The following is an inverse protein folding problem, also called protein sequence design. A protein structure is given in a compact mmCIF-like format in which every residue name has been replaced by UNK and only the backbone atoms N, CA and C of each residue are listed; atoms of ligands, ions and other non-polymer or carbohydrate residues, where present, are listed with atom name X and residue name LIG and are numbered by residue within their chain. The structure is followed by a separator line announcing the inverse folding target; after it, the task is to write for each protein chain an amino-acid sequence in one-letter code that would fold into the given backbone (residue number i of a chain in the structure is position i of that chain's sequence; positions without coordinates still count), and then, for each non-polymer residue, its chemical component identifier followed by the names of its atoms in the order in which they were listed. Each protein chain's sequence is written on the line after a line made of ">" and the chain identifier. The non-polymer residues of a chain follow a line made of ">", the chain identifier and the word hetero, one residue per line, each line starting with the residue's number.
data_IF_432783708675
#
_entry.id   IF_432783708675
#
_cell.length_a   1.000
_cell.length_b   1.000
_cell.length_c   1.000
_cell.angle_alpha   90.00
_cell.angle_beta   90.00
_cell.angle_gamma   90.00
#
_symmetry.space_group_name_H-M   'P 1'
#
loop_
_entity.id
_entity.type
_entity.pdbx_description
1 polymer ?
#
# COMPACT_ATOMS: atom_id res chain seq x y z
N UNK A 1 -21.46 -36.72 -14.29
CA UNK A 1 -21.51 -35.44 -14.14
C UNK A 1 -22.07 -35.18 -12.53
N UNK A 2 -20.94 -34.19 -11.71
CA UNK A 2 -21.82 -34.02 -10.80
C UNK A 2 -22.31 -32.39 -10.38
N UNK A 3 -23.25 -32.76 -10.16
CA UNK A 3 -24.07 -31.40 -10.44
C UNK A 3 -24.08 -30.32 -9.12
N UNK A 4 -22.88 -29.48 -9.59
CA UNK A 4 -22.66 -27.73 -9.41
C UNK A 4 -23.69 -27.18 -8.72
N UNK A 5 -24.39 -27.69 -8.29
CA UNK A 5 -25.14 -26.52 -7.43
C UNK A 5 -24.19 -25.41 -7.07
N UNK A 6 -24.71 -23.89 -7.08
CA UNK A 6 -23.81 -22.83 -7.42
C UNK A 6 -24.38 -22.31 -5.80
N UNK A 7 -22.88 -22.29 -5.09
CA UNK A 7 -22.94 -22.32 -3.45
C UNK A 7 -24.02 -21.00 -3.20
N UNK A 8 -25.11 -21.45 -2.28
CA UNK A 8 -25.93 -19.98 -2.05
C UNK A 8 -25.32 -18.85 -1.10
N UNK A 9 -24.20 -19.30 -0.91
CA UNK A 9 -23.57 -17.55 -0.50
C UNK A 9 -23.23 -16.98 -1.54
N UNK A 10 -22.80 -17.62 -2.90
CA UNK A 10 -22.20 -16.86 -4.26
C UNK A 10 -23.43 -16.31 -4.93
N UNK A 11 -24.47 -17.07 -4.04
CA UNK A 11 -25.59 -16.46 -5.30
C UNK A 11 -26.35 -14.85 -4.77
N UNK A 12 -26.56 -15.15 -3.38
CA UNK A 12 -26.91 -13.83 -2.58
C UNK A 12 -25.73 -12.89 -2.79
N UNK A 13 -24.08 -12.79 -2.56
CA UNK A 13 -23.55 -11.87 -2.88
C UNK A 13 -23.54 -11.62 -4.06
N UNK A 14 -24.01 -12.34 -5.50
CA UNK A 14 -24.14 -11.83 -6.49
C UNK A 14 -25.85 -10.93 -6.46
N UNK A 15 -26.84 -11.28 -5.83
CA UNK A 15 -27.88 -10.99 -5.69
C UNK A 15 -27.63 -9.56 -5.20
N UNK A 16 -27.11 -9.40 -3.72
CA UNK A 16 -26.56 -8.14 -3.37
C UNK A 16 -25.94 -7.16 -4.28
N UNK A 17 -25.12 -7.88 -4.92
CA UNK A 17 -24.36 -6.89 -5.91
C UNK A 17 -25.16 -6.11 -6.81
N UNK A 18 -26.46 -7.38 -7.67
CA UNK A 18 -27.23 -6.19 -8.46
C UNK A 18 -28.19 -5.49 -8.14
N UNK A 19 -28.72 -5.75 -6.66
CA UNK A 19 -29.57 -5.01 -5.74
C UNK A 19 -29.07 -3.68 -5.29
N UNK A 20 -27.50 -3.38 -5.57
CA UNK A 20 -26.56 -1.82 -4.71
C UNK A 20 -26.22 -1.55 -6.50
N UNK A 21 -26.27 -2.32 -8.09
CA UNK A 21 -25.67 -1.81 -8.81
C UNK A 21 -27.96 -1.20 -9.29
N UNK A 22 -28.60 -1.86 -9.24
CA UNK A 22 -29.64 -1.15 -9.85
C UNK A 22 -30.36 0.22 -9.15
N UNK A 23 -30.30 0.57 -7.49
CA UNK A 23 -30.16 1.36 -6.76
C UNK A 23 -29.50 2.39 -6.86
N UNK A 24 -28.32 2.22 -6.67
CA UNK A 24 -27.51 3.14 -7.59
C UNK A 24 -27.55 3.41 -8.59
N UNK A 25 -27.81 2.96 -9.59
CA UNK A 25 -28.03 3.62 -10.87
C UNK A 25 -29.43 4.43 -11.41
N UNK A 26 -30.50 3.35 -10.10
CA UNK A 26 -32.06 4.75 -10.37
C UNK A 26 -31.76 5.59 -9.49
N UNK A 27 -30.67 6.09 -8.88
CA UNK A 27 -30.47 7.08 -7.60
C UNK A 27 -30.00 7.84 -8.24
N UNK A 28 -29.09 7.69 -9.19
CA UNK A 28 -28.27 8.83 -10.34
C UNK A 28 -29.02 9.34 -11.23
N UNK A 29 -30.35 8.40 -11.73
CA UNK A 29 -30.69 8.63 -12.90
C UNK A 29 -31.74 9.81 -12.79
N UNK A 30 -31.77 9.77 -11.12
CA UNK A 30 -32.89 10.81 -10.55
C UNK A 30 -32.32 12.30 -10.55
N UNK A 31 -31.14 12.48 -10.71
CA UNK A 31 -30.58 13.36 -10.32
C UNK A 31 -30.19 14.78 -11.70
N UNK A 32 -30.63 15.93 -11.83
CA UNK A 32 -30.21 16.78 -13.08
C UNK A 32 -29.24 16.50 -13.62
N UNK A 33 -28.54 16.41 -14.80
CA UNK A 33 -27.56 16.42 -15.40
C UNK A 33 -26.06 16.83 -14.96
N UNK A 34 -26.49 17.97 -14.43
CA UNK A 34 -25.74 19.71 -14.16
C UNK A 34 -24.74 18.68 -12.31
N UNK A 35 -25.75 18.44 -11.36
CA UNK A 35 -25.60 17.71 -10.34
C UNK A 35 -25.08 16.10 -10.27
N UNK A 36 -25.43 15.30 -11.31
CA UNK A 36 -24.98 14.36 -11.14
C UNK A 36 -23.34 14.27 -11.02
N UNK A 37 -22.93 14.75 -12.13
CA UNK A 37 -20.70 14.54 -12.45
C UNK A 37 -20.87 14.73 -10.89
N UNK A 38 -20.41 16.17 -10.36
CA UNK A 38 -20.59 16.95 -8.91
C UNK A 38 -20.64 15.74 -7.75
N UNK A 39 -22.03 15.17 -7.91
CA UNK A 39 -22.15 14.68 -7.13
C UNK A 39 -21.68 13.03 -7.16
N UNK A 40 -21.36 12.27 -7.81
CA UNK A 40 -20.25 11.54 -8.07
C UNK A 40 -18.99 11.60 -7.92
N UNK A 41 -18.26 13.00 -8.19
CA UNK A 41 -17.29 13.34 -7.72
C UNK A 41 -17.36 13.25 -5.81
N UNK A 42 -18.21 13.45 -5.24
CA UNK A 42 -18.29 13.62 -3.83
C UNK A 42 -18.22 12.24 -3.35
N UNK A 43 -18.72 10.92 -4.21
CA UNK A 43 -19.22 10.18 -3.49
C UNK A 43 -17.79 9.16 -3.95
N UNK A 44 -17.43 9.64 -4.88
CA UNK A 44 -15.91 9.14 -5.04
C UNK A 44 -14.99 9.67 -4.09
N UNK A 45 -14.97 10.59 -3.63
CA UNK A 45 -14.24 11.28 -2.81
C UNK A 45 -14.39 10.75 -1.12
N UNK A 46 -15.53 10.42 -0.97
CA UNK A 46 -15.98 9.61 0.50
C UNK A 46 -15.32 7.99 0.37
N UNK A 47 -15.49 7.43 -0.48
CA UNK A 47 -15.85 5.78 -0.70
C UNK A 47 -14.50 5.36 -1.20
N UNK A 48 -13.91 6.44 -2.12
CA UNK A 48 -12.38 5.64 -2.80
C UNK A 48 -11.63 5.28 -1.70
N UNK A 49 -11.45 5.79 -0.81
CA UNK A 49 -10.08 5.42 0.32
C UNK A 49 -10.49 4.30 0.64
N UNK A 50 -11.60 3.94 1.30
CA UNK A 50 -12.06 2.47 2.08
C UNK A 50 -11.89 1.42 0.61
N UNK A 51 -12.62 1.62 -0.58
CA UNK A 51 -12.09 0.74 -1.94
C UNK A 51 -10.82 0.49 -1.79
N UNK A 52 -10.56 1.38 -1.95
CA UNK A 52 -8.24 0.78 -2.51
C UNK A 52 -7.82 0.13 -0.68
N UNK A 53 -8.38 0.96 0.25
CA UNK A 53 -7.89 0.06 1.92
C UNK A 53 -8.66 -1.51 1.56
N UNK A 54 -9.71 -1.79 0.80
CA UNK A 54 -10.37 -3.45 0.65
C UNK A 54 -9.42 -3.65 -0.17
N UNK A 55 -9.17 -3.20 -1.29
CA UNK A 55 -8.37 -3.94 -2.45
C UNK A 55 -6.89 -4.66 -1.96
N UNK A 56 -6.45 -3.56 -1.16
CA UNK A 56 -5.05 -4.07 -0.52
C UNK A 56 -5.38 -4.94 0.46
N UNK A 57 -6.20 -5.18 1.47
CA UNK A 57 -6.40 -6.04 1.76
C UNK A 57 -6.68 -7.40 1.42
N UNK A 58 -7.46 -7.68 0.11
CA UNK A 58 -7.31 -8.72 -0.53
C UNK A 58 -6.01 -9.39 -1.29
N UNK A 59 -5.37 -7.98 -1.96
CA UNK A 59 -4.19 -8.20 -2.37
C UNK A 59 -2.80 -8.37 -1.40
N UNK A 60 -3.06 -8.40 -0.15
CA UNK A 60 -1.99 -9.37 0.66
C UNK A 60 -3.00 -10.40 1.08
N UNK A 61 -3.91 -10.68 1.30
CA UNK A 61 -4.86 -11.83 1.32
C UNK A 61 -4.02 -13.23 0.07
N UNK A 62 -4.00 -12.88 -0.77
CA UNK A 62 -3.57 -13.45 -2.05
C UNK A 62 -2.20 -13.45 -1.85
N UNK A 63 -1.33 -12.83 -1.73
CA UNK A 63 0.23 -12.87 -0.91
C UNK A 63 0.57 -14.16 0.21
N UNK A 64 -0.13 -13.96 0.74
CA UNK A 64 -0.20 -14.82 1.98
C UNK A 64 -0.95 -16.76 1.73
N UNK A 65 -1.64 -16.39 0.71
CA UNK A 65 -2.28 -17.72 0.00
C UNK A 65 -1.00 -18.21 -0.39
N UNK A 66 -0.42 -17.64 -1.27
CA UNK A 66 0.83 -17.83 -2.28
C UNK A 66 1.91 -18.20 -1.21
N UNK A 67 2.03 -17.76 -0.29
CA UNK A 67 3.08 -18.17 0.48
C UNK A 67 2.87 -19.40 1.44
N UNK A 68 1.61 -19.56 1.69
CA UNK A 68 1.17 -20.80 2.48
C UNK A 68 1.69 -22.10 1.44
N UNK A 69 1.64 -22.05 0.25
CA UNK A 69 1.82 -22.77 -0.69
C UNK A 69 3.17 -23.23 -1.05
N UNK A 70 4.05 -22.28 -0.67
CA UNK A 70 5.50 -22.00 -1.01
C UNK A 70 6.58 -23.09 -0.29
N UNK A 71 7.59 -22.73 -0.14
CA UNK A 71 8.81 -22.89 0.58
C UNK A 71 9.04 -21.85 1.74
N UNK A 72 8.48 -20.89 1.72
CA UNK A 72 8.76 -19.29 1.97
C UNK A 72 7.90 -19.26 3.30
N UNK A 73 8.90 -19.59 4.51
CA UNK A 73 8.54 -19.65 6.03
C UNK A 73 8.34 -17.80 5.94
N UNK A 74 7.33 -17.48 5.79
CA UNK A 74 6.90 -15.91 6.17
C UNK A 74 6.52 -15.73 7.52
N UNK A 75 5.93 -16.29 8.29
CA UNK A 75 5.60 -16.49 9.69
C UNK A 75 6.70 -16.29 10.32
N UNK A 76 7.84 -16.90 9.93
CA UNK A 76 9.52 -16.81 10.79
C UNK A 76 10.08 -15.14 10.05
N UNK A 77 10.18 -14.91 8.92
CA UNK A 77 10.61 -13.56 8.44
C UNK A 77 9.57 -12.28 9.06
N UNK A 78 8.43 -12.50 9.23
CA UNK A 78 7.53 -11.19 10.06
C UNK A 78 7.13 -11.34 11.65
N UNK A 79 7.98 -12.46 12.32
CA UNK A 79 8.13 -12.61 13.47
C UNK A 79 6.92 -13.07 14.21
N UNK A 80 6.11 -13.68 13.11
CA UNK A 80 4.70 -13.53 13.53
C UNK A 80 4.17 -14.67 14.74
N UNK A 81 3.30 -14.40 16.05
CA UNK A 81 2.57 -14.88 16.94
C UNK A 81 1.84 -15.90 16.30
N UNK A 82 1.91 -17.21 16.67
CA UNK A 82 1.63 -18.70 16.81
C UNK A 82 -0.26 -17.80 16.78
N UNK A 83 -0.92 -17.16 17.08
CA UNK A 83 -2.57 -16.79 17.24
C UNK A 83 -2.38 -15.73 15.61
N UNK A 84 -2.01 -15.56 14.31
CA UNK A 84 -1.72 -14.72 13.41
C UNK A 84 -2.40 -15.05 12.77
N UNK A 85 -3.54 -14.24 11.58
CA UNK A 85 -4.36 -14.44 10.95
C UNK A 85 -3.72 -14.98 9.63
N UNK A 86 -4.48 -16.30 9.21
CA UNK A 86 -4.48 -16.93 7.74
C UNK A 86 -4.87 -16.22 7.11
N UNK A 87 -4.61 -16.33 5.54
CA UNK A 87 -5.08 -15.82 4.45
C UNK A 87 -6.71 -15.75 4.37
N UNK A 88 -7.28 -16.99 5.01
CA UNK A 88 -8.90 -16.80 4.95
C UNK A 88 -9.47 -16.15 5.70
N UNK A 89 -8.74 -15.77 6.80
CA UNK A 89 -9.40 -14.60 7.85
C UNK A 89 -9.20 -13.26 7.41
N UNK A 90 -7.72 -12.94 6.82
CA UNK A 90 -7.63 -11.69 6.04
C UNK A 90 -8.96 -11.63 4.99
N UNK A 91 -8.72 -12.52 4.10
CA UNK A 91 -10.03 -12.67 3.29
C UNK A 91 -11.10 -12.32 3.39
N UNK A 92 -12.01 -12.97 5.12
CA UNK A 92 -12.92 -12.65 6.11
C UNK A 92 -13.14 -11.21 6.08
N UNK A 93 -12.31 -10.68 6.60
CA UNK A 93 -11.97 -8.86 6.48
C UNK A 93 -12.14 -8.14 5.14
N UNK A 94 -11.32 -8.73 4.22
CA UNK A 94 -11.50 -7.99 3.38
C UNK A 94 -13.16 -8.27 2.31
N UNK A 95 -13.63 -9.25 2.39
CA UNK A 95 -15.00 -9.23 2.22
C UNK A 95 -15.84 -8.70 3.19
N UNK A 96 -15.72 -8.45 4.51
CA UNK A 96 -17.02 -7.92 4.84
C UNK A 96 -16.73 -6.13 4.86
N UNK A 97 -15.49 -5.82 4.11
CA UNK A 97 -14.90 -4.43 3.51
C UNK A 97 -16.03 -4.24 2.35
N UNK A 98 -15.68 -5.10 1.49
CA UNK A 98 -16.07 -4.62 0.11
C UNK A 98 -17.45 -5.38 0.06
N UNK A 99 -18.28 -5.48 1.88
CA UNK A 99 -19.97 -5.56 1.69
C UNK A 99 -20.22 -4.10 2.09
N UNK A 100 -19.69 -3.72 3.40
CA UNK A 100 -20.17 -2.82 4.13
C UNK A 100 -19.93 -1.84 3.05
N UNK A 101 -19.01 -1.20 2.28
CA UNK A 101 -18.70 -0.02 1.63
C UNK A 101 -19.18 0.07 0.82
N UNK A 102 -19.99 -0.56 -0.23
CA UNK A 102 -20.57 -0.06 -1.12
C UNK A 102 -22.35 -0.24 -0.81
N UNK A 103 -22.67 -0.90 0.38
CA UNK A 103 -23.74 -0.87 0.93
C UNK A 103 -24.22 0.43 0.87
N UNK A 104 -23.25 0.81 2.05
CA UNK A 104 -23.08 2.56 2.80
C UNK A 104 -22.89 3.22 1.48
N UNK A 105 -21.88 3.17 0.63
CA UNK A 105 -22.18 4.31 -0.75
C UNK A 105 -23.63 4.33 -1.51
N UNK A 106 -24.13 3.16 -1.66
CA UNK A 106 -25.65 2.69 -1.95
C UNK A 106 -26.40 3.04 -1.02
N UNK A 107 -26.55 3.65 -0.06
CA UNK A 107 -27.54 4.23 1.02
C UNK A 107 -27.25 5.63 0.67
N UNK A 108 -25.87 5.53 0.91
CA UNK A 108 -25.68 7.69 0.38
C UNK A 108 -26.24 8.22 -0.72
N UNK A 109 -26.15 7.37 -2.25
CA UNK A 109 -26.68 7.63 -2.89
C UNK A 109 -28.08 7.34 -2.82
N UNK A 110 -28.75 6.42 -2.66
CA UNK A 110 -30.48 6.53 -2.51
C UNK A 110 -30.95 7.86 -1.41
N UNK A 111 -30.11 8.07 -0.16
CA UNK A 111 -30.61 9.09 0.78
C UNK A 111 -30.85 9.99 -0.23
N UNK A 112 -29.83 10.63 -0.71
CA UNK A 112 -29.35 12.06 -1.06
C UNK A 112 -30.29 12.27 -2.50
N UNK A 113 -30.74 11.24 -2.84
CA UNK A 113 -31.99 11.00 -4.51
C UNK A 113 -33.17 11.39 -3.48
N UNK A 114 -33.29 10.87 -2.83
CA UNK A 114 -34.90 11.19 -2.15
C UNK A 114 -35.06 12.27 -1.03
N UNK A 115 -33.75 13.50 -1.63
CA UNK A 115 -33.64 15.10 -0.56
C UNK A 115 -33.48 14.50 1.03
N UNK A 116 -33.72 13.63 1.05
CA UNK A 116 -32.67 13.04 2.95
C UNK A 116 -31.43 13.63 3.00
N UNK A 117 -30.69 14.57 2.92
CA UNK A 117 -29.70 14.99 2.55
C UNK A 117 -28.47 15.10 4.01
N UNK A 118 -29.44 15.05 5.19
CA UNK A 118 -28.89 14.69 6.41
C UNK A 118 -28.74 13.36 6.86
N UNK A 119 -29.44 12.87 6.75
CA UNK A 119 -29.27 11.16 6.71
C UNK A 119 -28.43 10.74 5.45
N UNK A 120 -28.25 10.84 4.33
CA UNK A 120 -27.24 10.99 3.77
C UNK A 120 -25.71 11.04 4.24
N UNK A 121 -25.84 12.61 4.38
CA UNK A 121 -23.96 13.08 5.16
C UNK A 121 -24.02 12.21 6.54
N UNK A 122 -24.86 11.45 7.05
CA UNK A 122 -24.51 10.30 8.31
C UNK A 122 -23.48 8.85 7.43
N UNK A 123 -24.07 9.09 6.61
CA UNK A 123 -23.39 7.70 5.49
C UNK A 123 -22.02 7.49 5.90
N UNK A 124 -21.12 8.16 5.51
CA UNK A 124 -19.83 8.28 5.36
C UNK A 124 -18.94 8.65 6.70
N UNK A 125 -19.76 9.44 7.51
CA UNK A 125 -19.04 9.64 8.73
C UNK A 125 -19.10 8.54 9.49
N UNK A 126 -20.94 7.63 9.63
CA UNK A 126 -20.90 6.34 10.24
C UNK A 126 -20.14 5.27 10.02
N UNK A 127 -19.55 5.04 8.55
CA UNK A 127 -18.81 4.03 7.99
C UNK A 127 -17.50 4.38 8.53
N UNK A 128 -16.78 5.58 8.47
CA UNK A 128 -15.41 5.70 9.22
C UNK A 128 -15.28 5.62 10.66
N UNK A 129 -16.16 6.31 11.19
CA UNK A 129 -16.51 6.23 13.00
C UNK A 129 -16.60 4.71 13.46
N UNK A 130 -17.48 3.86 12.83
CA UNK A 130 -17.29 2.59 13.26
C UNK A 130 -16.40 2.01 12.92
N UNK A 131 -15.77 1.98 11.88
CA UNK A 131 -13.96 1.42 11.48
C UNK A 131 -13.28 1.14 12.18
N UNK A 132 -13.21 2.85 12.66
CA UNK A 132 -11.71 3.34 13.69
C UNK A 132 -12.40 3.01 14.95
N UNK A 133 -13.99 2.66 15.39
CA UNK A 133 -13.76 2.34 16.98
C UNK A 133 -13.74 1.01 16.73
N UNK A 134 -14.18 0.13 16.06
CA UNK A 134 -13.43 -1.64 15.63
C UNK A 134 -12.06 -1.68 15.23
N UNK A 135 -11.25 -0.57 14.49
CA UNK A 135 -9.73 -0.83 14.80
C UNK A 135 -9.03 -0.93 16.33
N UNK A 136 -9.56 0.43 16.97
CA UNK A 136 -8.99 0.61 17.87
C UNK A 136 -10.55 0.20 19.42
N UNK A 137 -10.46 -0.75 19.54
CA UNK A 137 -11.25 -1.00 20.04
C UNK A 137 -11.02 -2.03 21.35
N UNK A 138 -10.67 -2.08 22.72
CA UNK A 138 -9.88 -3.07 23.38
C UNK A 138 -10.95 -4.24 23.33
N UNK A 139 -11.86 -4.55 23.33
CA UNK A 139 -12.88 -5.52 23.38
C UNK A 139 -12.11 -6.87 22.32
N UNK A 140 -12.23 -8.17 22.86
CA UNK A 140 -11.99 -9.24 22.00
C UNK A 140 -13.24 -9.65 21.03
N UNK A 141 -13.66 -8.29 19.77
CA UNK A 141 -13.96 -8.06 18.74
C UNK A 141 -13.25 -8.34 17.65
N UNK A 142 -13.32 -8.66 16.48
CA UNK A 142 -12.55 -8.56 15.62
C UNK A 142 -11.07 -8.73 15.50
N UNK A 143 -10.58 -9.94 15.77
CA UNK A 143 -8.89 -10.61 16.17
C UNK A 143 -8.16 -9.53 16.80
N UNK A 144 -8.72 -9.43 17.84
CA UNK A 144 -7.69 -8.33 18.66
C UNK A 144 -6.41 -8.43 18.95
N UNK A 145 -5.18 -9.18 18.69
CA UNK A 145 -4.15 -9.64 19.23
C UNK A 145 -3.66 -9.13 17.72
N UNK A 146 -4.38 -9.26 15.95
CA UNK A 146 -4.10 -8.72 15.15
C UNK A 146 -3.99 -6.97 15.13
N UNK A 147 -4.86 -6.77 15.37
CA UNK A 147 -5.45 -5.18 15.40
C UNK A 147 -4.44 -4.78 16.07
N UNK A 148 -3.94 -5.17 17.32
CA UNK A 148 -2.77 -4.14 18.29
C UNK A 148 -1.73 -4.02 17.84
N UNK A 149 -1.25 -5.77 17.05
CA UNK A 149 0.29 -5.84 16.09
C UNK A 149 0.44 -4.52 15.16
N UNK A 150 -0.99 -4.79 14.56
CA UNK A 150 -1.10 -3.43 13.36
C UNK A 150 -1.16 -2.29 13.93
N UNK A 151 -1.71 -1.51 15.07
CA UNK A 151 -1.64 -0.56 15.84
C UNK A 151 0.11 -0.25 16.60
N UNK A 152 0.35 -1.03 16.88
CA UNK A 152 2.14 -0.94 17.74
C UNK A 152 2.36 -1.03 15.92
N UNK A 153 2.36 -1.86 15.18
CA UNK A 153 3.55 -1.36 13.87
C UNK A 153 3.60 0.44 13.64
N UNK A 154 1.83 0.39 13.54
CA UNK A 154 1.68 1.78 13.08
C UNK A 154 2.60 2.84 13.88
N UNK A 155 2.51 3.10 15.33
CA UNK A 155 3.09 3.95 15.85
C UNK A 155 4.81 4.07 16.18
N UNK A 156 5.29 2.47 15.91
CA UNK A 156 6.87 2.43 15.17
C UNK A 156 6.78 2.98 14.07
N UNK A 157 6.14 2.79 13.50
CA UNK A 157 6.92 3.37 11.91
C UNK A 157 6.65 5.15 11.92
N UNK A 158 5.44 5.75 12.99
CA UNK A 158 5.65 7.37 13.06
C UNK A 158 6.71 7.45 14.03
N UNK A 159 6.90 6.68 15.00
CA UNK A 159 7.71 6.97 16.08
C UNK A 159 8.91 6.02 16.57
N UNK A 160 10.19 5.85 15.22
CA UNK A 160 10.77 5.10 14.71
C UNK A 160 12.68 5.19 16.19
N UNK A 161 12.06 4.71 17.61
CA UNK A 161 12.79 4.94 18.37
C UNK A 161 13.46 3.49 18.96
N UNK A 162 12.78 2.71 18.63
CA UNK A 162 13.48 1.17 18.69
C UNK A 162 13.95 0.85 17.58
N UNK A 163 14.87 -0.40 17.78
CA UNK A 163 15.86 -0.82 16.57
C UNK A 163 13.88 -1.24 15.20
N UNK A 164 14.90 -1.04 14.20
CA UNK A 164 13.78 -1.20 12.98
C UNK A 164 13.61 -2.79 12.78
N UNK A 165 12.73 -3.60 12.98
CA UNK A 165 12.27 -4.49 11.94
C UNK A 165 11.62 -4.69 10.99
N UNK A 166 12.18 -5.87 10.48
CA UNK A 166 11.37 -6.08 9.20
C UNK A 166 10.11 -5.91 8.81
N UNK A 167 9.02 -6.44 9.99
CA UNK A 167 7.68 -5.74 9.62
C UNK A 167 7.18 -4.05 9.57
N UNK A 168 7.92 -3.35 10.29
CA UNK A 168 8.03 -1.97 10.52
C UNK A 168 8.05 -1.69 9.23
N UNK A 169 9.32 -1.94 8.85
CA UNK A 169 9.72 -1.52 7.10
C UNK A 169 8.87 -2.07 5.71
N UNK A 170 8.58 -3.17 6.28
CA UNK A 170 7.77 -3.49 5.13
C UNK A 170 6.42 -2.90 5.16
N UNK A 171 5.86 -2.56 6.30
CA UNK A 171 4.13 -2.18 6.18
C UNK A 171 4.38 -0.65 5.91
N UNK A 172 5.86 0.39 6.63
CA UNK A 172 6.00 1.30 5.98
C UNK A 172 6.23 1.64 4.49
N UNK A 173 6.57 1.02 3.90
CA UNK A 173 6.78 0.72 2.08
C UNK A 173 5.51 0.80 1.54
N UNK A 174 4.75 -0.04 2.06
CA UNK A 174 3.32 -0.89 1.63
C UNK A 174 2.37 0.70 1.39
N UNK A 175 2.63 1.81 3.01
CA UNK A 175 2.14 3.06 2.82
C UNK A 175 2.93 4.02 1.91
N UNK A 176 4.36 3.92 1.47
CA UNK A 176 4.61 5.07 0.16
C UNK A 176 3.47 4.73 -0.56
N UNK A 177 2.88 3.54 -1.22
CA UNK A 177 2.16 3.37 -2.35
C UNK A 177 0.68 3.73 -1.96
N UNK A 178 0.31 3.82 -1.31
CA UNK A 178 -0.78 4.32 -0.42
C UNK A 178 -0.90 5.30 0.67
N UNK A 179 0.06 6.63 0.01
CA UNK A 179 0.43 7.68 0.48
C UNK A 179 -0.94 8.38 -0.56
N UNK A 180 -1.51 7.85 -1.81
CA UNK A 180 -2.96 8.92 -2.46
C UNK A 180 -3.96 8.54 -1.74
N UNK A 181 -3.94 7.16 -1.52
CA UNK A 181 -5.41 6.95 -0.50
C UNK A 181 -5.21 7.90 0.66
N UNK A 182 -4.15 7.78 1.91
CA UNK A 182 -4.30 8.88 3.15
C UNK A 182 -4.32 9.98 2.76
N UNK A 183 -4.12 10.65 1.98
CA UNK A 183 -4.22 12.02 1.01
C UNK A 183 -6.59 12.14 0.91
N UNK A 184 -6.27 11.69 0.08
CA UNK A 184 -8.17 11.10 -0.07
C UNK A 184 -8.86 11.17 1.26
N UNK A 185 -8.38 10.22 2.01
CA UNK A 185 -9.46 9.67 3.47
C UNK A 185 -8.92 11.15 4.60
N UNK A 186 -7.75 12.07 4.22
CA UNK A 186 -7.76 13.37 5.23
C UNK A 186 -8.38 14.31 4.57
N UNK A 187 -8.68 14.32 3.32
CA UNK A 187 -9.74 15.49 2.46
C UNK A 187 -10.85 14.98 3.02
N UNK A 188 -11.93 13.22 2.87
CA UNK A 188 -12.58 13.05 3.51
C UNK A 188 -13.30 12.84 5.00
N UNK A 189 -11.84 13.08 5.24
CA UNK A 189 -12.21 13.39 7.25
C UNK A 189 -12.61 14.88 7.37
N UNK A 190 -11.60 15.75 6.96
CA UNK A 190 -11.57 17.22 6.80
C UNK A 190 -12.51 17.34 6.40
N UNK A 191 -13.94 17.02 5.20
CA UNK A 191 -14.84 17.68 5.21
C UNK A 191 -15.98 16.82 5.95
N UNK A 192 -15.75 16.07 6.59
CA UNK A 192 -16.70 15.47 7.91
C UNK A 192 -16.83 16.30 9.27
N UNK A 193 -15.56 16.65 9.43
CA UNK A 193 -14.94 16.95 10.74
C UNK A 193 -16.03 19.11 9.96
N UNK A 194 -15.33 19.14 9.15
CA UNK A 194 -16.19 20.60 9.32
C UNK A 194 -17.28 20.86 8.44
N UNK A 195 -18.05 19.95 8.81
CA UNK A 195 -20.05 19.99 8.08
C UNK A 195 -19.82 20.04 7.25
N UNK A 196 -19.24 19.41 5.68
CA UNK A 196 -19.12 20.45 4.12
C UNK A 196 -19.49 19.22 3.91
N UNK A 197 -20.44 17.67 4.32
CA UNK A 197 -20.88 16.54 3.69
C UNK A 197 -22.05 17.10 2.95
N UNK A 198 -22.47 17.06 1.63
CA UNK A 198 -23.44 16.79 1.23
C UNK A 198 -24.34 18.30 1.45
N UNK A 199 -23.64 19.39 1.35
CA UNK A 199 -23.96 20.88 1.33
C UNK A 199 -23.95 21.40 0.40
N UNK A 200 -24.71 22.42 -0.02
CA UNK A 200 -25.08 23.37 -1.79
C UNK A 200 -23.60 24.04 -1.59
N UNK A 201 -22.71 24.50 -0.35
CA UNK A 201 -21.77 25.13 -0.14
C UNK A 201 -20.02 24.52 -0.71
N UNK A 202 -21.07 23.69 -1.54
CA UNK A 202 -19.57 22.76 -2.59
C UNK A 202 -19.14 23.72 -3.30
N UNK A 203 -19.67 24.64 -4.24
CA UNK A 203 -19.56 25.50 -4.98
C UNK A 203 -18.80 26.82 -4.94
N UNK A 204 -18.54 27.36 -3.45
CA UNK A 204 -17.75 28.52 -2.86
C UNK A 204 -16.46 28.13 -2.21
N UNK A 205 -16.30 26.53 -1.65
CA UNK A 205 -15.17 26.44 -0.47
C UNK A 205 -14.26 26.20 -1.22
N UNK A 206 -13.39 27.48 -1.73
CA UNK A 206 -11.81 27.78 -1.44
C UNK A 206 -11.58 27.82 0.24
N UNK A 207 -11.67 26.61 0.78
CA UNK A 207 -12.00 26.40 2.18
C UNK A 207 -10.70 25.52 2.30
N UNK A 208 -10.87 25.47 3.77
CA UNK A 208 -9.98 25.06 4.67
C UNK A 208 -9.28 23.53 3.89
N UNK A 209 -10.19 22.65 3.60
CA UNK A 209 -9.94 21.72 3.16
C UNK A 209 -9.91 21.01 1.58
N UNK A 210 -10.13 22.16 0.89
CA UNK A 210 -9.72 22.04 -0.74
C UNK A 210 -7.87 22.26 -0.79
N UNK A 211 -8.05 22.60 -2.32
CA UNK A 211 -6.71 22.35 -3.08
C UNK A 211 -5.53 23.00 -2.54
N UNK A 212 -5.97 24.31 -2.07
CA UNK A 212 -4.82 25.18 -1.36
C UNK A 212 -4.26 24.47 0.16
N UNK A 213 -4.93 23.56 0.77
CA UNK A 213 -4.31 23.10 1.96
C UNK A 213 -3.23 22.40 2.06
N UNK A 214 -2.37 23.30 2.35
CA UNK A 214 -1.34 22.23 3.00
C UNK A 214 -1.13 21.21 3.55
N UNK A 215 -2.19 20.58 4.56
CA UNK A 215 -2.06 19.16 5.31
C UNK A 215 -2.17 18.37 3.92
N UNK A 216 -2.43 18.55 2.93
CA UNK A 216 -2.49 17.50 1.70
C UNK A 216 -1.61 17.02 1.43
N UNK A 217 -0.22 17.82 0.94
CA UNK A 217 1.12 17.22 0.71
C UNK A 217 2.12 17.04 1.87
N UNK A 218 1.76 17.17 3.20
CA UNK A 218 2.18 16.52 4.64
C UNK A 218 1.57 15.37 4.70
N UNK A 219 0.26 15.10 4.18
CA UNK A 219 -0.09 13.56 4.29
C UNK A 219 0.43 12.75 3.13
N UNK A 220 0.73 13.24 2.12
CA UNK A 220 1.07 12.25 0.88
C UNK A 220 2.68 12.14 0.86
N UNK A 221 3.50 13.56 2.06
CA UNK A 221 4.91 13.02 1.86
C UNK A 221 5.25 12.53 3.34
N UNK A 222 4.20 12.23 4.02
CA UNK A 222 4.28 11.45 5.63
C UNK A 222 4.87 10.13 5.32
N UNK A 223 4.52 8.84 4.71
CA UNK A 223 5.43 7.66 4.76
C UNK A 223 6.71 8.06 4.04
N UNK A 224 7.08 8.57 3.54
CA UNK A 224 8.42 8.61 2.73
C UNK A 224 8.85 9.44 3.89
N UNK A 225 8.35 10.30 4.25
CA UNK A 225 9.72 10.74 6.01
C UNK A 225 9.77 9.63 6.78
N UNK A 226 8.43 8.96 7.29
CA UNK A 226 8.81 7.87 7.94
C UNK A 226 9.89 6.83 7.58
N UNK A 227 9.53 6.08 6.32
CA UNK A 227 10.79 5.64 5.91
C UNK A 227 12.11 6.55 5.85
N UNK A 228 12.11 7.41 5.56
CA UNK A 228 13.51 8.71 5.74
C UNK A 228 14.31 8.20 7.21
N UNK A 229 13.39 8.23 8.22
CA UNK A 229 13.94 8.32 9.34
C UNK A 229 13.96 6.90 9.99
N UNK A 230 12.89 6.52 9.51
CA UNK A 230 13.71 4.72 9.63
C UNK A 230 15.22 4.60 9.36
N UNK A 231 15.70 4.71 8.02
CA UNK A 231 17.15 4.72 6.99
C UNK A 231 17.72 5.17 8.00
N UNK A 232 17.73 6.07 8.64
CA UNK A 232 18.70 6.99 9.19
C UNK A 232 19.01 6.45 10.91
N UNK A 233 17.65 5.92 11.24
CA UNK A 233 18.05 4.88 12.66
C UNK A 233 18.45 3.50 12.47
N UNK A 234 18.37 3.08 11.48
CA UNK A 234 18.93 1.21 10.75
C UNK A 234 19.98 1.89 10.60
N UNK A 235 20.94 3.43 9.99
CA UNK A 235 22.16 3.66 9.77
C UNK A 235 22.84 4.08 11.39
N UNK A 236 22.24 4.46 11.86
CA UNK A 236 22.96 4.95 13.41
C UNK A 236 23.00 3.58 14.50
N UNK A 237 22.60 2.49 14.23
CA UNK A 237 22.42 1.34 14.89
C UNK A 237 23.30 0.30 14.34
N UNK A 238 23.42 0.11 12.76
CA UNK A 238 24.22 -0.94 11.86
C UNK A 238 25.34 -0.44 11.20
N UNK A 239 25.16 0.60 11.61
CA UNK A 239 26.71 1.55 10.66
C UNK A 239 26.88 1.46 8.88
N UNK A 240 25.59 0.88 8.41
CA UNK A 240 25.84 0.45 7.25
C UNK A 240 25.39 1.55 6.10
N UNK A 241 26.72 1.87 4.95
CA UNK A 241 26.11 2.43 4.40
C UNK A 241 25.11 2.37 3.42
N UNK A 242 24.41 1.02 3.29
CA UNK A 242 23.17 0.79 2.40
C UNK A 242 22.31 1.72 2.71
N UNK A 243 22.22 1.71 4.52
CA UNK A 243 20.67 2.42 4.73
C UNK A 243 20.80 3.84 4.60
N UNK A 244 21.96 4.92 4.24
CA UNK A 244 21.79 6.18 3.46
C UNK A 244 21.22 6.03 2.45
N UNK A 245 21.90 5.08 1.67
CA UNK A 245 21.51 5.33 0.47
C UNK A 245 19.89 4.88 -0.19
N UNK A 246 19.37 4.33 1.16
CA UNK A 246 17.87 3.37 1.13
C UNK A 246 17.01 4.89 1.87
N UNK A 247 17.99 6.16 2.83
CA UNK A 247 17.16 7.24 2.88
C UNK A 247 17.45 8.19 1.53
N UNK A 248 18.17 8.50 0.97
CA UNK A 248 18.21 8.97 -0.22
C UNK A 248 16.82 8.60 -0.95
N UNK A 249 17.08 7.27 -1.48
CA UNK A 249 15.77 6.96 -2.20
C UNK A 249 14.35 7.57 -1.51
N UNK A 250 14.15 7.55 -0.88
CA UNK A 250 12.96 7.90 0.00
C UNK A 250 12.83 9.95 -0.32
N UNK A 251 14.15 10.10 0.23
CA UNK A 251 14.19 11.83 0.20
C UNK A 251 13.73 12.53 -1.34
N UNK A 252 14.22 11.43 -2.76
CA UNK A 252 14.36 11.74 -3.44
C UNK A 252 12.49 12.06 -3.98
N UNK A 253 11.40 11.60 -3.28
CA UNK A 253 10.26 12.04 -3.73
C UNK A 253 9.37 13.04 -3.01
N UNK A 254 10.40 13.90 -1.83
CA UNK A 254 9.82 14.87 -1.56
C UNK A 254 9.81 16.42 -2.37
N UNK A 255 10.64 16.63 -3.13
CA UNK A 255 10.68 17.54 -4.17
C UNK A 255 9.76 17.23 -5.03
N UNK A 256 9.02 16.17 -5.43
CA UNK A 256 8.12 15.89 -6.04
C UNK A 256 6.87 16.63 -5.70
N UNK A 257 6.78 16.10 -4.16
CA UNK A 257 5.41 15.86 -3.84
C UNK A 257 5.40 17.48 -3.56
N UNK A 258 6.28 18.48 -2.76
CA UNK A 258 6.34 20.20 -2.88
C UNK A 258 6.26 20.62 -3.53
N UNK A 259 6.71 20.49 -5.11
CA UNK A 259 6.71 21.11 -6.52
C UNK A 259 4.63 20.68 -6.62
N UNK A 260 4.74 19.79 -6.81
CA UNK A 260 3.03 19.55 -6.80
C UNK A 260 2.12 20.24 -5.96
N UNK A 261 2.46 20.88 -5.05
CA UNK A 261 1.44 21.65 -4.07
C UNK A 261 1.99 22.79 -4.00
N UNK A 262 2.80 23.10 -4.88
CA UNK A 262 3.44 24.46 -4.81
C UNK A 262 3.14 25.31 -6.67
N UNK A 263 2.11 23.76 -7.60
CA UNK A 263 1.68 24.67 -8.40
C UNK A 263 -0.07 25.16 -8.16
N UNK A 264 -0.31 25.14 -6.75
CA UNK A 264 -1.40 26.16 -6.62
C UNK A 264 -1.48 27.05 -5.75
N UNK A 265 0.08 27.45 -5.67
CA UNK A 265 0.46 28.63 -4.73
C UNK A 265 1.50 29.73 -6.07
N UNK A 266 1.48 29.46 -7.08
CA UNK A 266 2.21 30.25 -7.79
C UNK A 266 1.75 30.13 -9.03
N UNK A 267 2.00 31.62 -9.81
CA UNK A 267 1.40 32.14 -11.00
C UNK A 267 1.49 31.45 -12.00
N UNK A 268 0.54 30.92 -12.83
CA UNK A 268 0.48 30.10 -14.23
C UNK A 268 1.51 29.76 -15.07
N UNK A 269 2.40 31.54 -15.39
CA UNK A 269 3.00 31.17 -16.33
C UNK A 269 4.57 31.11 -15.77
N UNK A 270 4.72 31.27 -13.97
CA UNK A 270 6.08 30.38 -13.88
C UNK A 270 5.86 28.91 -13.28
N UNK A 271 4.67 28.67 -13.36
CA UNK A 271 4.37 27.12 -12.85
C UNK A 271 5.42 26.82 -14.37
N UNK A 272 4.78 26.49 -15.83
CA UNK A 272 5.28 26.39 -16.97
C UNK A 272 6.55 26.45 -17.15
N UNK A 273 7.07 27.81 -16.91
CA UNK A 273 8.72 28.14 -17.39
C UNK A 273 10.03 27.75 -16.48
N UNK A 274 9.55 27.68 -15.19
CA UNK A 274 10.30 27.34 -13.98
C UNK A 274 10.37 25.91 -13.22
N UNK A 275 8.92 26.01 -12.56
CA UNK A 275 8.61 24.95 -11.44
C UNK A 275 8.43 23.17 -12.01
N UNK A 276 7.15 23.74 -13.72
CA UNK A 276 7.07 22.41 -13.98
C UNK A 276 8.41 21.32 -14.04
N UNK A 277 9.19 21.86 -15.18
CA UNK A 277 10.37 21.19 -15.67
C UNK A 277 11.10 21.21 -14.65
N UNK A 278 11.63 21.51 -13.51
CA UNK A 278 12.24 20.81 -12.20
C UNK A 278 10.92 19.97 -11.34
N UNK A 279 9.80 19.95 -11.52
CA UNK A 279 9.09 18.65 -11.09
C UNK A 279 8.84 17.54 -12.20
N UNK A 280 9.37 17.69 -13.07
CA UNK A 280 9.61 16.73 -14.00
C UNK A 280 10.94 15.92 -13.96
N UNK A 281 12.22 16.47 -13.92
CA UNK A 281 12.88 15.94 -13.34
C UNK A 281 13.57 15.33 -12.15
N UNK A 282 12.63 15.97 -11.07
CA UNK A 282 12.60 15.84 -9.60
C UNK A 282 12.11 14.20 -10.24
N UNK A 283 10.66 14.28 -10.62
CA UNK A 283 10.05 13.00 -10.98
C UNK A 283 10.68 11.63 -11.60
N UNK A 284 11.36 12.02 -12.73
CA UNK A 284 12.75 11.26 -13.04
C UNK A 284 13.54 10.53 -12.31
N UNK A 285 14.22 11.34 -11.29
CA UNK A 285 15.29 11.05 -10.36
C UNK A 285 14.70 10.23 -9.38
N UNK A 286 14.02 10.53 -9.04
CA UNK A 286 12.41 9.72 -8.30
C UNK A 286 12.45 8.01 -8.77
N UNK A 287 11.90 8.61 -9.91
CA UNK A 287 11.53 7.00 -11.00
C UNK A 287 12.63 6.19 -10.79
N UNK A 288 14.01 6.75 -11.47
CA UNK A 288 15.20 6.06 -11.88
C UNK A 288 15.97 5.48 -10.57
N UNK A 289 15.93 5.97 -9.64
CA UNK A 289 16.52 5.52 -8.30
C UNK A 289 15.66 4.62 -7.93
N UNK A 290 14.59 4.75 -7.32
CA UNK A 290 13.84 3.95 -6.98
C UNK A 290 13.33 2.65 -8.00
N UNK A 291 13.60 2.56 -9.06
CA UNK A 291 13.31 1.45 -10.16
C UNK A 291 14.82 0.56 -10.13
N UNK A 292 15.80 0.97 -9.49
CA UNK A 292 17.10 0.75 -9.76
C UNK A 292 17.27 0.04 -8.17
N UNK A 293 16.54 0.64 -7.41
CA UNK A 293 16.43 0.00 -5.84
C UNK A 293 15.95 -1.29 -5.86
N UNK A 294 14.40 -1.39 -6.54
CA UNK A 294 13.64 -2.26 -6.55
C UNK A 294 14.65 -3.71 -6.86
N UNK A 295 15.11 -3.21 -8.40
CA UNK A 295 15.04 -4.52 -8.82
C UNK A 295 16.72 -4.93 -8.25
N UNK A 296 17.60 -4.04 -7.84
CA UNK A 296 18.87 -4.37 -7.12
C UNK A 296 19.41 -4.87 -5.93
N UNK A 297 18.00 -4.37 -4.87
CA UNK A 297 17.98 -4.50 -3.19
C UNK A 297 17.03 -4.81 -2.93
N UNK A 298 15.87 -4.96 -3.43
CA UNK A 298 14.49 -5.46 -2.81
C UNK A 298 14.43 -6.79 -3.67
N UNK A 299 14.60 -7.22 -4.81
CA UNK A 299 14.50 -8.17 -5.73
C UNK A 299 15.47 -9.05 -5.78
N UNK A 300 17.01 -8.23 -5.30
CA UNK A 300 18.31 -8.96 -5.82
C UNK A 300 18.14 -9.74 -6.62
N UNK A 301 18.04 -9.26 -8.03
CA UNK A 301 18.15 -9.70 -9.18
C UNK A 301 19.32 -9.41 -9.97
N UNK A 302 19.99 -10.60 -9.40
CA UNK A 302 21.57 -10.71 -10.45
C UNK A 302 21.15 -10.60 -11.49
N UNK A 303 20.07 -10.53 -12.42
CA UNK A 303 19.69 -10.32 -14.07
C UNK A 303 20.25 -9.38 -14.42
N UNK A 304 20.62 -8.63 -14.14
CA UNK A 304 21.65 -7.39 -14.85
C UNK A 304 23.50 -7.80 -14.78
N UNK A 305 23.96 -8.22 -13.56
CA UNK A 305 25.20 -8.93 -13.61
C UNK A 305 25.47 -10.09 -14.41
N UNK A 306 24.62 -10.82 -15.34
CA UNK A 306 24.58 -11.79 -16.21
C UNK A 306 24.54 -10.68 -17.63
N UNK A 307 23.79 -9.81 -17.62
CA UNK A 307 23.48 -8.71 -18.93
C UNK A 307 25.00 -7.76 -18.91
N UNK A 308 25.68 -7.35 -18.30
CA UNK A 308 26.57 -6.83 -18.13
C UNK A 308 28.40 -7.75 -18.01
N UNK A 309 28.18 -8.95 -17.93
CA UNK A 309 29.41 -9.95 -17.87
C UNK A 309 30.20 -9.67 -16.25
N UNK A 310 29.04 -10.41 -15.47
CA UNK A 310 30.28 -10.70 -13.95
C UNK A 310 29.85 -11.83 -14.05
N UNK A 311 30.55 -12.82 -13.82
CA UNK A 311 30.31 -14.18 -13.35
C UNK A 311 30.02 -14.69 -11.80
N UNK A 312 29.26 -14.60 -11.17
CA UNK A 312 28.93 -15.11 -10.16
C UNK A 312 27.35 -15.55 -10.12
N UNK A 313 27.09 -17.12 -10.38
CA UNK A 313 25.79 -17.66 -9.87
C UNK A 313 25.30 -17.50 -8.27
N UNK A 314 24.28 -16.72 -8.06
CA UNK A 314 23.64 -17.48 -7.05
C UNK A 314 22.22 -17.00 -7.11
N UNK A 315 21.80 -18.41 -7.03
CA UNK A 315 19.93 -18.44 -6.14
C UNK A 315 19.30 -17.84 -7.04
N UNK A 316 18.53 -18.59 -8.19
CA UNK A 316 17.24 -17.88 -8.49
C UNK A 316 16.24 -18.02 -7.27
N UNK A 317 15.28 -17.39 -7.54
CA UNK A 317 13.87 -16.92 -6.39
C UNK A 317 13.28 -18.38 -6.64
N UNK A 318 12.76 -19.39 -5.82
CA UNK A 318 12.51 -20.46 -5.92
C UNK A 318 10.82 -20.21 -5.80
N UNK A 319 10.22 -19.28 -5.38
CA UNK A 319 8.52 -19.19 -5.49
C UNK A 319 8.32 -18.81 -6.81
N UNK A 320 8.74 -18.18 -8.05
CA UNK A 320 8.61 -18.01 -9.08
C UNK A 320 9.39 -18.92 -10.15
N UNK A 321 9.92 -19.38 -9.57
CA UNK A 321 10.60 -20.56 -10.77
C UNK A 321 9.80 -21.90 -11.93
N UNK A 322 10.63 -21.43 -13.07
CA UNK A 322 10.17 -21.96 -13.96
C UNK A 322 9.58 -20.89 -15.13
N UNK A 323 9.21 -19.76 -15.04
CA UNK A 323 8.71 -18.72 -16.01
C UNK A 323 9.05 -17.10 -16.51
N UNK A 324 10.25 -17.59 -16.57
CA UNK A 324 11.17 -16.44 -17.49
C UNK A 324 10.43 -15.38 -17.34
N UNK A 325 9.16 -15.23 -18.48
CA UNK A 325 8.01 -14.39 -18.57
C UNK A 325 7.30 -13.60 -17.70
N UNK A 326 7.36 -14.07 -16.45
CA UNK A 326 6.94 -13.53 -15.22
C UNK A 326 8.35 -11.98 -14.59
N UNK A 327 9.77 -12.32 -14.51
CA UNK A 327 10.28 -11.37 -14.46
C UNK A 327 10.41 -10.25 -15.44
N UNK A 328 10.16 -10.59 -16.84
CA UNK A 328 10.13 -9.57 -18.19
C UNK A 328 8.83 -8.79 -17.39
N UNK A 329 7.93 -9.30 -17.40
CA UNK A 329 6.57 -8.58 -16.84
C UNK A 329 6.44 -7.91 -16.07
N UNK A 330 7.06 -8.83 -14.63
CA UNK A 330 7.19 -7.16 -13.28
C UNK A 330 8.19 -5.88 -13.41
N UNK A 331 9.59 -6.85 -14.23
CA UNK A 331 10.02 -5.00 -14.61
C UNK A 331 10.05 -4.39 -15.22
N UNK A 332 8.92 -4.62 -16.63
CA UNK A 332 8.29 -3.92 -17.16
C UNK A 332 7.14 -3.10 -16.84
N UNK A 333 6.39 -3.48 -15.99
CA UNK A 333 5.18 -3.50 -15.22
C UNK A 333 5.56 -2.13 -13.99
N UNK A 334 6.54 -2.57 -13.38
CA UNK A 334 6.88 -2.03 -12.35
C UNK A 334 8.05 -0.38 -13.09
N UNK A 335 8.33 -0.47 -14.41
CA UNK A 335 9.15 0.82 -14.58
C UNK A 335 8.11 1.62 -15.21
N UNK A 336 7.56 1.20 -16.02
CA UNK A 336 5.91 2.29 -16.44
C UNK A 336 5.04 2.23 -15.04
N UNK A 337 4.63 1.61 -14.37
CA UNK A 337 3.88 2.43 -12.98
C UNK A 337 4.89 3.23 -12.39
N UNK A 338 6.28 3.01 -12.13
CA UNK A 338 7.01 4.00 -11.13
C UNK A 338 6.56 5.25 -12.57
N UNK A 339 6.63 5.44 -13.57
CA UNK A 339 6.53 7.00 -14.38
C UNK A 339 5.39 7.04 -14.39
N UNK A 340 3.85 6.58 -13.95
CA UNK A 340 2.64 6.23 -13.46
C UNK A 340 2.43 7.20 -12.10
N UNK A 341 3.08 7.13 -11.12
CA UNK A 341 2.98 7.90 -9.64
C UNK A 341 3.18 9.12 -9.70
N UNK A 342 4.06 10.15 -10.54
CA UNK A 342 4.32 11.52 -10.29
C UNK A 342 2.86 11.96 -11.07
N UNK A 343 1.76 10.99 -12.03
CA UNK A 343 0.77 11.24 -12.63
C UNK A 343 -0.59 11.37 -11.78
N UNK A 344 -0.29 10.71 -10.41
CA UNK A 344 -1.37 10.86 -9.43
C UNK A 344 -1.40 11.79 -9.05
N UNK A 345 -0.41 12.24 -8.92
CA UNK A 345 -0.60 14.15 -8.21
C UNK A 345 -0.59 15.22 -9.01
N UNK A 346 -0.69 15.30 -9.90
CA UNK A 346 -0.90 16.05 -11.22
C UNK A 346 -2.52 16.40 -10.80
N UNK A 347 -2.89 17.81 -10.78
CA UNK A 347 -3.86 18.48 -10.66
C UNK A 347 -4.76 18.25 -11.47
N UNK A 348 -4.41 17.85 -12.71
CA UNK A 348 -5.31 18.01 -13.96
C UNK A 348 -6.36 16.79 -14.38
N UNK A 349 -6.02 15.67 -13.43
CA UNK A 349 -6.39 14.50 -12.88
C UNK A 349 -7.69 14.33 -12.30
N UNK A 350 -7.74 15.30 -11.00
CA UNK A 350 -8.81 15.28 -10.12
C UNK A 350 -10.40 15.16 -10.81
N UNK A 351 -9.82 16.22 -11.71
CA UNK A 351 -11.62 16.27 -12.50
C UNK A 351 -11.77 14.67 -13.21
N UNK A 352 -11.08 13.87 -13.19
CA UNK A 352 -11.31 12.43 -14.10
C UNK A 352 -11.01 11.39 -12.67
N UNK A 353 -11.97 11.39 -11.98
CA UNK A 353 -11.72 10.22 -10.75
C UNK A 353 -11.73 9.24 -11.24
N UNK A 354 -11.92 8.50 -12.11
CA UNK A 354 -11.85 7.01 -12.96
C UNK A 354 -10.30 6.90 -13.14
N UNK A 355 -9.61 7.73 -13.68
CA UNK A 355 -8.41 7.60 -14.05
C UNK A 355 -7.77 7.84 -12.90
N UNK A 356 -7.89 8.72 -11.54
CA UNK A 356 -6.95 8.44 -10.29
C UNK A 356 -7.01 7.35 -9.62
N UNK A 357 -8.48 6.66 -9.75
CA UNK A 357 -8.63 5.41 -9.16
C UNK A 357 -7.83 4.22 -10.04
N UNK A 358 -7.62 4.32 -10.78
CA UNK A 358 -7.11 3.54 -11.72
C UNK A 358 -5.62 3.44 -11.59
N UNK A 359 -5.15 4.69 -11.62
CA UNK A 359 -3.82 4.56 -11.52
C UNK A 359 -3.13 4.08 -9.58
N UNK A 360 -4.10 4.64 -8.99
CA UNK A 360 -3.63 4.52 -7.82
C UNK A 360 -3.90 2.75 -7.35
N UNK A 361 -5.08 2.30 -7.58
CA UNK A 361 -5.44 0.81 -7.81
C UNK A 361 -4.10 0.33 -8.36
N UNK A 362 -3.35 0.25 -9.89
CA UNK A 362 -2.43 -0.09 -10.49
C UNK A 362 -0.94 0.12 -9.42
N UNK A 363 -0.68 1.21 -8.51
CA UNK A 363 0.16 1.19 -7.95
C UNK A 363 0.26 0.19 -6.37
N UNK A 364 -0.65 -0.25 -6.37
CA UNK A 364 -0.97 -1.38 -5.44
C UNK A 364 -0.99 -2.45 -6.29
N UNK A 365 -1.25 -2.51 -7.07
CA UNK A 365 -0.77 -4.18 -7.78
C UNK A 365 0.89 -3.80 -8.10
N UNK A 366 1.25 -2.56 -8.54
CA UNK A 366 3.18 -2.85 -8.37
C UNK A 366 3.13 -3.52 -7.05
N UNK A 367 3.02 -2.63 -5.83
CA UNK A 367 3.35 -3.08 -4.40
C UNK A 367 2.70 -4.40 -4.48
N UNK A 368 1.66 -5.24 -4.87
CA UNK A 368 1.42 -6.54 -4.57
C UNK A 368 2.52 -7.30 -5.07
N UNK A 369 3.03 -6.99 -6.58
CA UNK A 369 4.08 -7.63 -7.13
C UNK A 369 5.34 -7.80 -6.49
N UNK A 370 5.77 -6.71 -5.71
CA UNK A 370 6.85 -6.39 -4.88
C UNK A 370 6.74 -7.13 -3.75
N UNK A 371 6.02 -7.18 -3.12
CA UNK A 371 5.81 -8.38 -1.79
C UNK A 371 6.28 -9.43 -2.14
N UNK A 372 6.20 -10.31 -3.08
CA UNK A 372 6.85 -11.46 -3.47
C UNK A 372 8.19 -11.80 -3.40
N UNK A 373 8.95 -10.99 -4.26
CA UNK A 373 10.35 -10.51 -3.98
C UNK A 373 11.31 -10.52 -2.68
N UNK A 374 10.03 -9.25 -2.29
CA UNK A 374 11.00 -8.67 -0.69
C UNK A 374 11.08 -9.94 0.38
N UNK A 375 9.64 -10.25 0.06
CA UNK A 375 9.71 -11.40 1.31
C UNK A 375 10.65 -12.87 1.04
N UNK A 376 10.50 -13.44 0.09
CA UNK A 376 11.63 -14.35 -0.94
C UNK A 376 12.75 -14.00 -0.18
N UNK A 377 13.32 -12.35 -0.98
CA UNK A 377 15.13 -12.25 -0.61
C UNK A 377 15.31 -12.50 0.60
N UNK A 378 13.98 -11.98 1.85
CA UNK A 378 14.14 -11.85 2.57
C UNK A 378 14.77 -13.60 3.44
N UNK A 379 14.01 -14.29 3.32
CA UNK A 379 14.10 -15.32 3.46
C UNK A 379 15.09 -16.28 2.93
N UNK A 380 15.69 -15.88 1.86
CA UNK A 380 16.57 -16.50 1.42
C UNK A 380 18.34 -15.91 2.16
N UNK A 381 18.11 -14.56 2.76
CA UNK A 381 19.32 -13.77 3.40
C UNK A 381 19.37 -14.73 4.72
N UNK A 382 17.95 -14.84 5.35
CA UNK A 382 18.01 -15.88 6.85
C UNK A 382 18.29 -17.17 6.63
N UNK A 383 18.35 -17.68 5.74
CA UNK A 383 18.59 -19.15 5.44
C UNK A 383 19.65 -18.78 5.37
N UNK A 384 20.88 -18.32 4.69
CA UNK A 384 21.83 -18.43 3.97
C UNK A 384 22.61 -17.96 5.09
N UNK A 385 22.37 -17.04 5.90
CA UNK A 385 22.84 -16.88 7.65
C UNK A 385 23.05 -18.38 8.45
N UNK A 386 21.43 -18.88 8.48
CA UNK A 386 21.74 -20.27 9.01
C UNK A 386 22.43 -21.02 8.97
N UNK A 387 22.91 -21.48 7.48
CA UNK A 387 23.74 -22.18 6.93
C UNK A 387 24.98 -21.44 7.13
N UNK A 388 25.59 -20.45 7.32
CA UNK A 388 26.84 -20.20 7.20
C UNK A 388 27.00 -20.52 8.95
N UNK A 389 26.08 -20.12 10.24
CA UNK A 389 26.92 -20.13 11.48
C UNK A 389 26.22 -21.96 11.62
N UNK A 390 25.73 -22.92 11.08
CA UNK A 390 25.61 -24.19 11.19
C UNK A 390 27.09 -24.29 10.38
N UNK A 391 27.32 -24.21 9.58
CA UNK A 391 28.53 -24.90 8.73
C UNK A 391 30.09 -24.38 9.29
N UNK A 392 30.09 -23.00 10.29
CA UNK A 392 31.12 -22.38 11.19
C UNK A 392 31.17 -23.26 12.72
N UNK A 393 30.09 -23.91 13.35
CA UNK A 393 30.20 -24.28 14.33
C UNK A 393 30.33 -26.31 13.99
N UNK A 394 30.95 -26.26 12.94
CA UNK A 394 30.84 -28.05 12.34
C UNK A 394 32.40 -27.94 12.96
N UNK A 395 32.85 -28.74 14.06
CA UNK A 395 34.46 -28.72 13.95
C UNK A 395 34.88 -29.38 12.70
N UNK A 396 36.33 -28.47 12.81
CA UNK A 396 37.20 -29.06 11.26
C UNK A 396 37.70 -30.51 11.46
N UNK A 397 37.75 -30.81 10.10
CA UNK A 397 38.35 -32.37 10.14
C UNK A 397 39.82 -32.53 10.81
N UNK A 398 40.25 -31.61 11.07
CA UNK A 398 41.97 -31.98 11.83
C UNK A 398 41.92 -31.45 13.37
N UNK A 399 40.19 -31.01 13.59
CA UNK A 399 39.92 -31.15 15.36
C UNK A 399 39.90 -32.38 15.45
N UNK A 400 38.89 -33.14 14.41
CA UNK A 400 38.54 -34.46 15.03
C UNK A 400 39.58 -35.53 15.04
N UNK A 401 41.04 -34.81 14.38
CA UNK A 401 41.95 -36.26 13.77
C UNK A 401 42.72 -35.73 15.33
N UNK A 402 42.76 -34.67 16.14
CA UNK A 402 43.65 -34.21 17.35
C UNK A 402 42.74 -35.07 18.24
N UNK A 403 41.14 -35.09 18.48
CA UNK A 403 40.78 -35.59 19.19
C UNK A 403 41.39 -37.10 19.32
N UNK A 404 40.82 -37.90 18.21
CA UNK A 404 41.16 -39.31 18.22
C UNK A 404 42.77 -39.63 18.68
N UNK A 405 43.73 -38.53 18.70
CA UNK A 405 44.54 -39.13 19.05
C UNK A 405 45.42 -38.72 20.51
N UNK A 406 44.38 -38.15 21.52
CA UNK A 406 44.24 -37.95 23.01
C UNK A 406 44.23 -39.27 23.39
N UNK A 407 43.26 -40.52 23.09
CA UNK A 407 43.00 -41.23 23.82
C UNK A 407 44.02 -42.88 23.80
N UNK A 408 45.21 -42.54 23.18
CA UNK A 408 46.09 -43.43 23.47
C UNK A 408 47.24 -43.17 24.07
N UNK A 409 47.62 -42.89 25.93
CA UNK A 409 48.10 -43.18 26.24
C UNK A 409 47.41 -44.23 27.74
#
# INVERSE_FOLDING_TARGET
>A
MLDRQPDLKAILFLLWGLCCCKIGWDSVMRMSADLRDLFLYEVFLYYNPLFLVALMIWLWGVNLWVFAQSSVNYVKVFDLAQTHLSHREIWRCATWLTLIVPTSMTAYLYLYSHGEVSLAASQPVLLYAILLIVLLSPFDMFYLSSRFYFLRTMLRIILPLQAITFPDFFLADIFTSMSKVFSDLERSVCRMVNRQVATIAWFEADSICGSHSIAIPLVLVLPYLCRFFQCLRQYKDTKEKSCLLNALKYSTAVPVIFLSALKYHVFPDQWVSFYRPLWLISGVINSLYSFYWDIKRDWDLSILTRIFMFKSPSTWTSLLYGRNWVYYWVLGSNLILRCTWTYKLSAHLRHNYLTVFAITALEMLRRFQWVFFRVENEWNKMTAKQNFEMSSDMPSESDRLLESNSHTV
#
